data_IF_090610584457
#
_entry.id   IF_090610584457
#
_cell.length_a   1.000
_cell.length_b   1.000
_cell.length_c   1.000
_cell.angle_alpha   90.00
_cell.angle_beta   90.00
_cell.angle_gamma   90.00
#
_symmetry.space_group_name_H-M   'P 1'
#
loop_
_entity.id
_entity.type
_entity.pdbx_description
1 polymer ?
#
# COMPACT_ATOMS: atom_id res chain seq x y z
N UNK A 1 45.30 -63.11 206.21
CA UNK A 1 44.70 -63.27 206.92
C UNK A 1 44.99 -64.72 208.14
N UNK A 2 44.94 -64.64 208.58
CA UNK A 2 44.59 -65.17 210.38
C UNK A 2 42.98 -66.36 210.00
N UNK A 3 43.51 -67.52 210.93
CA UNK A 3 43.95 -68.07 212.05
C UNK A 3 44.33 -68.98 212.42
N UNK A 4 45.29 -69.84 213.37
CA UNK A 4 45.53 -70.10 214.44
C UNK A 4 44.72 -71.12 215.08
N UNK A 5 45.02 -72.91 215.28
CA UNK A 5 44.66 -72.95 216.40
C UNK A 5 45.68 -74.45 216.67
N UNK A 6 45.93 -75.36 217.95
CA UNK A 6 46.99 -74.93 218.66
C UNK A 6 47.00 -75.94 219.85
N UNK A 7 48.12 -77.21 220.00
CA UNK A 7 47.95 -78.60 220.77
C UNK A 7 47.00 -79.59 220.49
N UNK A 8 47.51 -80.47 221.46
CA UNK A 8 48.83 -81.44 222.68
C UNK A 8 48.61 -82.04 223.11
N UNK A 9 49.40 -82.59 223.59
CA UNK A 9 49.40 -83.77 224.68
C UNK A 9 49.61 -85.58 224.08
N UNK A 10 50.04 -86.64 225.00
CA UNK A 10 51.20 -86.55 225.47
C UNK A 10 51.14 -88.22 225.87
N UNK A 11 52.69 -88.63 225.87
CA UNK A 11 52.69 -90.26 226.14
C UNK A 11 52.14 -91.32 225.81
N UNK A 12 52.86 -92.30 225.48
CA UNK A 12 53.89 -93.38 225.91
C UNK A 12 53.04 -94.86 226.41
N UNK A 13 52.96 -96.07 226.45
CA UNK A 13 54.36 -96.52 225.34
C UNK A 13 53.71 -98.19 224.90
N UNK A 14 54.48 -98.65 224.50
CA UNK A 14 55.93 -99.13 223.93
C UNK A 14 55.94 -100.01 223.03
N UNK A 15 57.32 -100.39 222.42
CA UNK A 15 57.87 -102.09 222.10
C UNK A 15 57.25 -103.01 221.29
N UNK A 16 57.97 -103.32 220.25
CA UNK A 16 58.10 -104.90 219.32
C UNK A 16 57.08 -104.16 218.12
N UNK A 17 57.80 -104.70 216.82
CA UNK A 17 57.74 -105.54 216.13
C UNK A 17 58.18 -104.67 214.77
N UNK A 18 59.20 -105.45 213.99
CA UNK A 18 59.95 -104.84 212.99
C UNK A 18 60.74 -105.67 211.83
N UNK A 19 59.93 -106.19 211.17
CA UNK A 19 60.57 -106.69 209.95
C UNK A 19 59.88 -106.45 208.46
N UNK A 20 58.58 -106.69 208.82
CA UNK A 20 57.57 -107.36 207.59
C UNK A 20 57.36 -106.16 206.55
N UNK A 21 57.01 -105.05 207.12
CA UNK A 21 56.84 -104.00 206.27
C UNK A 21 56.94 -103.65 205.34
N UNK A 22 58.19 -103.60 205.32
CA UNK A 22 59.35 -103.44 204.26
C UNK A 22 59.40 -103.86 202.75
N UNK A 23 58.78 -105.18 202.83
CA UNK A 23 59.32 -105.94 201.53
C UNK A 23 57.98 -105.76 200.25
N UNK A 24 56.96 -105.45 201.30
CA UNK A 24 55.31 -105.07 200.72
C UNK A 24 55.39 -103.71 199.89
N UNK A 25 56.02 -102.60 200.15
CA UNK A 25 56.68 -101.41 199.39
C UNK A 25 57.27 -101.45 198.24
N UNK A 26 57.79 -102.15 198.28
CA UNK A 26 59.04 -102.27 197.05
C UNK A 26 58.31 -103.43 195.80
N UNK A 27 57.29 -104.11 196.04
CA UNK A 27 56.68 -105.04 195.02
C UNK A 27 55.40 -104.14 194.52
N UNK A 28 54.83 -102.91 194.99
CA UNK A 28 54.43 -102.11 194.39
C UNK A 28 54.82 -101.63 193.51
N UNK A 29 56.14 -100.79 193.71
CA UNK A 29 56.65 -99.88 192.70
C UNK A 29 57.53 -100.67 191.30
N UNK A 30 57.73 -101.67 191.60
CA UNK A 30 57.51 -102.80 190.03
C UNK A 30 56.50 -103.11 189.32
N UNK A 31 55.05 -103.24 190.04
CA UNK A 31 53.90 -103.26 189.43
C UNK A 31 53.49 -102.08 188.89
N UNK A 32 53.48 -100.91 189.11
CA UNK A 32 53.40 -99.83 188.56
C UNK A 32 54.21 -99.29 187.73
N UNK A 33 55.26 -99.62 187.64
CA UNK A 33 56.55 -99.45 186.21
C UNK A 33 56.33 -100.15 185.08
N UNK A 34 56.05 -101.05 185.35
CA UNK A 34 55.33 -102.45 184.10
C UNK A 34 54.34 -101.98 183.69
N UNK A 35 52.85 -101.35 184.41
CA UNK A 35 51.61 -100.94 184.20
C UNK A 35 52.11 -99.23 183.39
N UNK A 36 52.89 -98.94 183.34
CA UNK A 36 53.21 -97.50 182.52
C UNK A 36 53.98 -98.11 181.48
N UNK A 37 54.89 -98.40 181.21
CA UNK A 37 55.34 -99.45 180.15
C UNK A 37 54.14 -99.99 178.77
N UNK A 38 53.50 -100.50 179.71
CA UNK A 38 52.52 -100.98 178.92
C UNK A 38 51.45 -100.30 178.18
N UNK A 39 51.06 -99.36 179.08
CA UNK A 39 49.70 -98.33 178.83
C UNK A 39 50.50 -97.76 177.74
N UNK A 40 51.89 -96.98 177.82
CA UNK A 40 52.58 -96.22 177.29
C UNK A 40 52.40 -96.84 175.71
N UNK A 41 52.92 -97.77 175.56
CA UNK A 41 52.70 -99.01 174.16
C UNK A 41 51.73 -99.02 173.40
N UNK A 42 50.54 -99.28 174.27
CA UNK A 42 49.42 -99.35 173.61
C UNK A 42 48.67 -97.87 173.82
N UNK A 43 49.50 -96.75 174.40
CA UNK A 43 48.61 -95.34 174.14
C UNK A 43 49.44 -94.84 172.90
N UNK A 44 50.55 -95.66 172.68
CA UNK A 44 51.26 -94.85 171.55
C UNK A 44 50.85 -95.51 169.96
N UNK A 45 50.34 -96.85 170.28
CA UNK A 45 49.29 -97.95 169.45
C UNK A 45 48.27 -97.34 169.04
N UNK A 46 47.41 -96.70 170.08
CA UNK A 46 46.17 -95.94 170.05
C UNK A 46 46.37 -94.63 169.18
N UNK A 47 47.31 -93.83 169.15
CA UNK A 47 47.82 -92.50 168.57
C UNK A 47 48.04 -92.98 166.80
N UNK A 48 48.96 -93.78 166.91
CA UNK A 48 49.10 -94.31 165.60
C UNK A 48 48.19 -94.97 164.55
N UNK A 49 46.98 -95.54 165.26
CA UNK A 49 46.06 -96.32 164.66
C UNK A 49 45.07 -94.67 164.43
N UNK A 50 45.05 -93.82 165.43
CA UNK A 50 43.69 -92.47 165.22
C UNK A 50 45.15 -91.55 163.89
N UNK A 51 45.94 -91.31 164.02
CA UNK A 51 47.01 -91.12 163.10
C UNK A 51 46.93 -91.47 161.77
N UNK A 52 46.71 -93.14 161.30
CA UNK A 52 46.27 -93.60 160.35
C UNK A 52 44.91 -93.38 159.59
N UNK A 53 43.73 -93.31 160.82
CA UNK A 53 42.58 -93.23 160.50
C UNK A 53 42.23 -91.45 160.33
N UNK A 54 42.92 -90.88 160.61
CA UNK A 54 42.99 -89.47 160.43
C UNK A 54 43.57 -89.37 158.70
N UNK A 55 45.01 -89.71 158.57
CA UNK A 55 45.51 -90.13 156.86
C UNK A 55 44.69 -90.40 156.14
N UNK A 56 44.03 -91.46 156.59
CA UNK A 56 43.06 -92.20 155.57
C UNK A 56 41.83 -91.23 155.34
N UNK A 57 41.51 -90.64 156.17
CA UNK A 57 40.41 -89.99 155.79
C UNK A 57 40.74 -88.26 155.62
N UNK A 58 41.95 -87.79 155.69
CA UNK A 58 42.30 -86.72 154.32
C UNK A 58 43.14 -87.38 153.05
N UNK A 59 43.44 -87.94 152.75
CA UNK A 59 43.66 -88.78 151.38
C UNK A 59 42.42 -88.86 150.88
N UNK A 60 41.37 -89.66 151.19
CA UNK A 60 39.88 -89.70 151.00
C UNK A 60 39.12 -88.23 150.91
N UNK A 61 39.56 -87.37 151.44
CA UNK A 61 38.78 -85.55 151.02
C UNK A 61 40.23 -85.38 150.15
N UNK A 62 40.84 -85.35 150.24
CA UNK A 62 42.17 -84.95 149.18
C UNK A 62 41.92 -85.55 148.00
N UNK A 63 41.77 -86.47 147.39
CA UNK A 63 41.19 -87.52 146.44
C UNK A 63 39.65 -87.39 146.02
N UNK A 64 38.41 -86.64 146.93
CA UNK A 64 37.22 -85.82 146.46
C UNK A 64 37.79 -84.71 146.29
N UNK A 65 38.55 -83.58 146.43
CA UNK A 65 39.06 -82.75 146.43
C UNK A 65 39.28 -82.62 145.02
N UNK A 66 40.15 -83.43 144.66
CA UNK A 66 40.65 -83.84 142.83
C UNK A 66 40.17 -84.00 141.82
N UNK A 67 38.74 -85.11 142.65
CA UNK A 67 37.79 -85.32 141.41
C UNK A 67 36.60 -84.38 141.27
N UNK A 68 36.80 -83.10 142.42
CA UNK A 68 36.06 -82.27 141.95
C UNK A 68 36.43 -81.04 141.04
N UNK A 69 37.88 -80.84 141.43
CA UNK A 69 38.81 -80.26 140.38
C UNK A 69 38.68 -80.26 138.84
N UNK A 70 38.61 -81.43 138.74
CA UNK A 70 39.03 -82.08 137.51
C UNK A 70 37.15 -82.32 136.72
N UNK A 71 36.45 -82.68 137.90
CA UNK A 71 34.87 -82.22 137.33
C UNK A 71 34.55 -80.77 136.80
N UNK A 72 34.82 -79.70 138.11
CA UNK A 72 34.94 -78.14 137.74
C UNK A 72 35.98 -77.60 136.11
N UNK A 73 37.21 -78.35 135.90
CA UNK A 73 37.91 -78.22 134.94
C UNK A 73 37.42 -78.78 133.23
N UNK A 74 36.59 -79.88 133.85
CA UNK A 74 35.90 -80.69 132.19
C UNK A 74 34.54 -79.61 132.41
N UNK A 75 34.08 -79.06 132.99
CA UNK A 75 33.13 -77.72 133.30
C UNK A 75 32.80 -76.80 132.94
N UNK A 76 33.90 -76.17 133.02
CA UNK A 76 34.70 -74.92 132.46
C UNK A 76 35.19 -75.08 131.22
N UNK A 77 36.05 -76.26 130.69
CA UNK A 77 36.22 -76.25 129.35
C UNK A 77 35.05 -76.43 128.74
N UNK A 78 34.23 -77.27 128.93
CA UNK A 78 32.78 -77.53 128.53
C UNK A 78 31.41 -75.87 128.10
N UNK A 79 32.07 -75.27 128.87
CA UNK A 79 31.31 -73.85 128.96
C UNK A 79 32.45 -73.17 128.35
N UNK A 80 33.24 -73.05 127.82
CA UNK A 80 33.83 -72.66 126.98
C UNK A 80 33.63 -73.07 125.87
N UNK A 81 34.02 -74.40 125.51
CA UNK A 81 33.36 -74.63 123.99
C UNK A 81 32.35 -74.41 123.44
N UNK A 82 31.28 -73.97 124.84
CA UNK A 82 29.62 -73.39 124.00
C UNK A 82 29.39 -72.08 124.40
N UNK A 83 30.31 -71.28 124.77
CA UNK A 83 30.60 -69.97 124.59
C UNK A 83 31.49 -70.06 122.87
N UNK A 84 31.78 -70.71 122.86
CA UNK A 84 32.79 -70.86 121.24
C UNK A 84 31.78 -70.77 120.29
N UNK A 85 31.00 -71.94 120.60
CA UNK A 85 30.23 -72.22 119.56
C UNK A 85 28.82 -71.33 119.19
N UNK A 86 28.36 -70.68 120.51
CA UNK A 86 27.42 -69.24 120.64
C UNK A 86 28.02 -68.17 119.87
N UNK A 87 29.23 -67.92 120.13
CA UNK A 87 29.73 -66.45 119.47
C UNK A 87 30.02 -67.37 117.78
N UNK A 88 30.17 -68.09 117.56
CA UNK A 88 30.23 -68.66 116.09
C UNK A 88 28.71 -68.30 115.23
N UNK A 89 27.48 -68.86 116.27
CA UNK A 89 26.32 -68.60 115.73
C UNK A 89 25.92 -67.26 115.77
N UNK A 90 26.27 -66.36 116.67
CA UNK A 90 26.12 -65.05 116.78
C UNK A 90 26.34 -64.33 115.66
N UNK A 91 27.52 -64.58 114.82
CA UNK A 91 28.68 -64.41 114.22
C UNK A 91 28.04 -64.34 112.65
N UNK A 92 27.42 -65.87 112.48
CA UNK A 92 26.67 -66.45 111.49
C UNK A 92 25.19 -65.64 111.52
N UNK A 93 24.34 -65.22 112.07
CA UNK A 93 23.36 -64.78 112.76
C UNK A 93 23.38 -63.08 112.18
N UNK A 94 24.66 -62.58 112.96
CA UNK A 94 24.82 -61.48 112.34
C UNK A 94 25.64 -60.96 110.73
N UNK A 95 25.60 -62.04 110.18
CA UNK A 95 26.21 -61.91 108.68
C UNK A 95 25.24 -61.84 107.78
N UNK A 96 24.29 -63.22 108.49
CA UNK A 96 22.87 -63.63 107.62
C UNK A 96 21.82 -62.05 107.93
N UNK A 97 22.19 -61.58 108.41
CA UNK A 97 21.06 -60.24 109.10
C UNK A 97 21.64 -59.14 108.25
N UNK A 98 23.09 -58.74 107.64
CA UNK A 98 23.75 -58.11 107.15
C UNK A 98 23.73 -58.13 105.53
N UNK A 99 23.75 -59.69 104.82
CA UNK A 99 23.17 -60.28 103.83
C UNK A 99 21.80 -60.03 103.34
N UNK A 100 20.84 -60.59 104.33
CA UNK A 100 19.66 -59.91 103.70
C UNK A 100 19.18 -58.47 103.90
N UNK A 101 19.67 -57.74 104.94
CA UNK A 101 19.81 -56.15 104.54
C UNK A 101 20.19 -55.35 103.45
N UNK A 102 20.74 -56.02 102.82
CA UNK A 102 21.38 -55.57 101.78
C UNK A 102 20.69 -56.10 100.59
N UNK A 103 20.12 -57.69 100.67
CA UNK A 103 19.45 -57.88 99.72
C UNK A 103 17.79 -57.33 99.34
N UNK A 104 16.85 -56.90 100.78
CA UNK A 104 16.31 -55.89 100.86
C UNK A 104 16.37 -54.48 100.57
N UNK A 105 17.69 -53.81 100.81
CA UNK A 105 18.26 -52.73 100.02
C UNK A 105 18.24 -52.65 98.24
N UNK A 106 18.82 -53.92 97.88
CA UNK A 106 18.79 -54.23 96.41
C UNK A 106 17.24 -54.40 95.95
N UNK A 107 16.42 -55.00 96.71
CA UNK A 107 15.17 -55.64 96.31
C UNK A 107 14.38 -53.36 96.56
N UNK A 108 14.36 -53.11 97.30
CA UNK A 108 13.69 -51.59 96.84
C UNK A 108 13.85 -50.69 95.80
N UNK A 109 15.80 -51.01 95.85
CA UNK A 109 16.49 -50.14 93.89
C UNK A 109 15.22 -50.72 93.14
N UNK A 110 15.60 -52.29 92.78
CA UNK A 110 14.84 -52.94 91.50
C UNK A 110 13.32 -52.69 91.80
N UNK A 111 12.77 -52.62 92.82
CA UNK A 111 11.13 -51.99 92.84
C UNK A 111 10.56 -50.52 92.08
N UNK A 112 11.62 -49.49 92.71
CA UNK A 112 11.68 -47.81 92.56
C UNK A 112 12.28 -48.55 90.66
N UNK A 113 13.20 -49.25 89.98
CA UNK A 113 13.94 -49.24 88.73
C UNK A 113 12.32 -49.55 87.77
N UNK A 114 11.57 -50.45 88.23
CA UNK A 114 10.86 -51.09 87.73
C UNK A 114 9.35 -50.07 88.00
N UNK A 115 9.09 -49.35 88.97
CA UNK A 115 8.34 -48.17 88.80
C UNK A 115 8.47 -46.77 87.72
N UNK A 116 10.00 -46.48 87.37
CA UNK A 116 9.98 -45.60 86.34
C UNK A 116 10.48 -46.25 85.37
N UNK A 117 10.47 -47.70 84.34
CA UNK A 117 10.12 -48.23 83.88
C UNK A 117 8.86 -48.31 82.79
N UNK A 118 8.18 -48.62 83.96
CA UNK A 118 6.44 -48.37 84.23
C UNK A 118 6.02 -47.08 83.91
N UNK A 119 6.58 -45.94 84.05
CA UNK A 119 6.50 -45.00 83.71
C UNK A 119 6.61 -44.61 82.41
N UNK A 120 8.20 -44.56 82.03
CA UNK A 120 8.41 -44.60 81.33
C UNK A 120 7.96 -45.26 79.92
N UNK A 121 7.62 -46.43 79.98
CA UNK A 121 6.79 -47.23 79.46
C UNK A 121 4.94 -46.87 78.81
N UNK A 122 4.32 -46.51 79.88
CA UNK A 122 3.41 -45.63 79.32
C UNK A 122 3.20 -44.24 78.69
N UNK A 123 4.53 -43.16 79.28
CA UNK A 123 4.58 -42.10 78.09
C UNK A 123 4.90 -42.80 76.90
N UNK A 124 5.67 -43.62 76.61
CA UNK A 124 5.89 -43.99 75.32
C UNK A 124 4.21 -44.21 74.39
N UNK A 125 3.85 -45.21 75.29
CA UNK A 125 2.68 -45.68 74.79
C UNK A 125 1.69 -44.67 74.41
N UNK A 126 1.51 -43.24 75.16
CA UNK A 126 1.20 -42.11 75.10
C UNK A 126 1.77 -41.46 73.60
N UNK A 127 2.94 -41.13 73.76
CA UNK A 127 3.44 -40.68 72.31
C UNK A 127 3.20 -41.35 71.12
N UNK A 128 3.13 -42.59 71.06
CA UNK A 128 3.16 -43.62 69.78
C UNK A 128 1.33 -43.34 69.89
N UNK A 129 0.29 -43.59 70.84
CA UNK A 129 -0.55 -42.72 70.33
C UNK A 129 -0.99 -41.64 69.94
N UNK A 130 -0.31 -40.55 70.28
CA UNK A 130 0.13 -39.15 69.74
C UNK A 130 0.23 -39.63 68.16
N UNK A 131 1.61 -40.68 67.62
CA UNK A 131 1.96 -40.35 66.21
C UNK A 131 1.21 -41.44 65.86
N UNK A 132 0.20 -42.45 66.25
CA UNK A 132 -0.55 -43.17 65.02
C UNK A 132 -1.45 -41.57 64.89
N UNK A 133 -2.14 -40.62 65.63
CA UNK A 133 -3.19 -39.72 65.19
C UNK A 133 -2.67 -38.80 64.10
N UNK A 134 -1.79 -38.08 64.28
CA UNK A 134 -0.75 -37.58 63.41
C UNK A 134 -0.35 -38.21 62.17
N UNK A 135 -0.32 -39.64 62.18
CA UNK A 135 -0.23 -40.18 60.93
C UNK A 135 -1.40 -40.65 60.32
N UNK A 136 -2.59 -41.28 61.01
CA UNK A 136 -4.09 -40.68 60.28
C UNK A 136 -4.60 -39.78 59.72
N UNK A 137 -4.03 -38.62 60.73
CA UNK A 137 -4.44 -36.72 59.84
C UNK A 137 -3.34 -36.68 58.72
N UNK A 138 -2.42 -37.34 58.61
CA UNK A 138 -1.85 -36.99 57.34
C UNK A 138 -2.18 -37.50 55.89
N UNK A 139 -2.74 -39.18 56.28
CA UNK A 139 -3.56 -40.60 55.57
C UNK A 139 -4.68 -39.19 54.62
N UNK A 140 -5.36 -38.78 55.83
CA UNK A 140 -6.62 -38.20 55.48
C UNK A 140 -6.41 -36.49 54.17
N UNK A 141 -5.22 -35.83 55.21
CA UNK A 141 -4.74 -35.07 54.64
C UNK A 141 -4.46 -35.08 53.36
N UNK A 142 -3.84 -36.66 52.63
CA UNK A 142 -3.12 -36.70 51.54
C UNK A 142 -4.45 -37.55 50.56
N UNK A 143 -5.48 -38.16 51.21
CA UNK A 143 -6.32 -38.54 51.01
C UNK A 143 -7.48 -37.20 49.74
N UNK A 144 -7.25 -36.41 50.61
CA UNK A 144 -8.00 -34.75 50.11
C UNK A 144 -7.32 -34.13 49.18
N UNK A 145 -6.15 -34.03 49.42
CA UNK A 145 -5.48 -33.43 48.06
C UNK A 145 -5.68 -34.45 47.11
N UNK A 146 -5.40 -35.71 47.25
CA UNK A 146 -5.82 -36.52 45.82
C UNK A 146 -7.11 -36.32 45.17
N UNK A 147 -7.89 -36.17 46.16
CA UNK A 147 -9.75 -35.67 45.68
C UNK A 147 -9.15 -34.22 45.12
N UNK A 148 -8.63 -33.61 45.47
CA UNK A 148 -8.67 -31.97 44.90
C UNK A 148 -7.70 -32.29 43.55
N UNK A 149 -7.18 -33.22 43.30
CA UNK A 149 -6.57 -33.16 42.37
C UNK A 149 -6.82 -33.61 41.01
N UNK A 150 -7.41 -34.89 41.56
CA UNK A 150 -8.61 -35.59 40.12
C UNK A 150 -9.60 -34.37 40.21
N UNK A 151 -10.57 -33.44 40.84
CA UNK A 151 -11.78 -32.40 40.46
C UNK A 151 -10.86 -31.38 40.03
N UNK A 152 -9.57 -30.77 39.92
CA UNK A 152 -8.76 -30.25 39.09
C UNK A 152 -8.31 -30.43 37.64
N UNK A 153 -7.95 -31.73 37.76
CA UNK A 153 -7.91 -32.78 36.20
C UNK A 153 -9.33 -32.29 35.58
N UNK A 154 -10.01 -32.80 36.19
CA UNK A 154 -11.27 -32.54 35.61
C UNK A 154 -12.13 -31.37 34.42
N UNK A 155 -11.66 -30.13 35.81
CA UNK A 155 -11.93 -28.96 35.52
C UNK A 155 -10.95 -28.90 34.40
N UNK A 156 -10.05 -28.25 34.35
CA UNK A 156 -8.88 -28.43 32.81
C UNK A 156 -9.08 -29.19 32.21
N UNK A 157 -9.97 -30.17 32.09
CA UNK A 157 -10.02 -31.88 31.23
C UNK A 157 -11.52 -30.64 30.61
N UNK A 158 -12.35 -30.03 31.12
CA UNK A 158 -13.24 -29.65 30.38
C UNK A 158 -13.38 -28.17 29.78
N UNK A 159 -12.31 -27.47 30.56
CA UNK A 159 -11.64 -26.23 29.75
C UNK A 159 -11.12 -26.16 28.64
N UNK A 160 -9.72 -27.37 28.52
CA UNK A 160 -9.57 -27.48 27.46
C UNK A 160 -10.12 -28.07 26.21
N UNK A 161 -11.44 -28.77 26.46
CA UNK A 161 -12.63 -29.42 25.68
C UNK A 161 -13.28 -27.86 24.96
N UNK A 162 -13.52 -26.94 25.68
CA UNK A 162 -14.04 -25.84 25.77
C UNK A 162 -13.59 -24.52 24.59
N UNK A 163 -11.84 -24.87 24.96
CA UNK A 163 -11.21 -24.14 24.20
C UNK A 163 -10.69 -25.14 22.47
N UNK A 164 -10.67 -26.36 22.72
CA UNK A 164 -10.84 -27.20 21.48
C UNK A 164 -12.25 -26.56 20.34
N UNK A 165 -13.71 -26.90 20.77
CA UNK A 165 -14.48 -26.18 20.11
C UNK A 165 -14.73 -25.07 19.73
N UNK A 166 -13.72 -24.17 20.82
CA UNK A 166 -13.88 -22.58 19.88
C UNK A 166 -12.70 -22.33 18.88
N UNK A 167 -11.42 -23.72 19.17
CA UNK A 167 -11.12 -23.25 18.47
C UNK A 167 -11.30 -23.96 16.89
N UNK A 168 -12.10 -24.86 16.95
CA UNK A 168 -12.82 -25.50 15.45
C UNK A 168 -13.67 -24.77 14.80
N UNK A 169 -14.67 -23.94 15.77
CA UNK A 169 -15.23 -23.43 15.29
C UNK A 169 -14.96 -22.02 14.78
N UNK A 170 -13.57 -21.13 15.40
CA UNK A 170 -12.69 -20.41 14.84
C UNK A 170 -11.91 -21.00 13.16
N UNK A 171 -11.36 -22.34 13.48
CA UNK A 171 -11.28 -22.71 12.33
C UNK A 171 -12.05 -22.79 10.80
N UNK A 172 -13.79 -23.36 11.16
CA UNK A 172 -14.59 -23.07 10.11
C UNK A 172 -14.89 -21.93 9.96
N UNK A 173 -14.92 -20.08 10.86
CA UNK A 173 -14.99 -18.90 10.23
C UNK A 173 -13.89 -18.38 9.10
N UNK A 174 -12.38 -19.07 9.47
CA UNK A 174 -11.68 -18.98 8.71
C UNK A 174 -11.39 -19.68 7.44
N UNK A 175 -12.24 -20.98 7.18
CA UNK A 175 -12.38 -21.32 6.13
C UNK A 175 -13.26 -20.70 5.28
N UNK A 176 -14.37 -20.88 6.02
CA UNK A 176 -15.41 -19.54 5.16
C UNK A 176 -14.96 -18.46 4.81
N UNK A 177 -14.23 -17.41 5.64
CA UNK A 177 -13.79 -16.21 5.45
C UNK A 177 -12.36 -16.20 3.61
N UNK A 178 -12.07 -17.82 3.72
CA UNK A 178 -11.07 -17.94 2.77
C UNK A 178 -12.45 -17.71 1.25
N UNK A 179 -13.21 -19.03 1.21
CA UNK A 179 -13.99 -19.46 0.28
C UNK A 179 -14.19 -18.22 0.06
N UNK A 180 -15.26 -17.16 0.68
CA UNK A 180 -15.18 -16.12 0.48
C UNK A 180 -14.36 -15.19 -0.29
N UNK A 181 -13.30 -15.13 0.09
CA UNK A 181 -11.89 -14.13 -0.52
C UNK A 181 -11.09 -14.74 -1.56
N UNK A 182 -11.77 -16.14 -1.87
CA UNK A 182 -11.70 -16.82 -3.23
C UNK A 182 -12.94 -16.46 -4.58
N UNK A 183 -13.85 -16.37 -3.81
CA UNK A 183 -15.19 -16.04 -4.73
C UNK A 183 -15.20 -14.63 -5.36
N UNK A 184 -14.81 -13.63 -4.22
CA UNK A 184 -14.15 -12.43 -4.59
C UNK A 184 -13.20 -12.42 -5.51
N UNK A 185 -12.26 -12.80 -5.11
CA UNK A 185 -10.76 -12.92 -6.51
C UNK A 185 -11.30 -13.43 -7.83
N UNK A 186 -12.21 -14.39 -7.49
CA UNK A 186 -12.69 -14.80 -9.31
C UNK A 186 -13.74 -13.77 -9.84
N UNK A 187 -14.40 -12.94 -9.04
CA UNK A 187 -15.04 -11.88 -9.31
C UNK A 187 -14.05 -11.17 -9.97
N UNK A 188 -13.16 -10.65 -9.16
CA UNK A 188 -12.18 -9.21 -8.93
C UNK A 188 -11.84 -9.97 -11.13
N UNK A 189 -11.03 -11.05 -11.12
CA UNK A 189 -10.29 -11.80 -12.04
C UNK A 189 -11.95 -11.58 -12.99
N UNK A 190 -12.44 -11.97 -12.91
CA UNK A 190 -14.03 -11.67 -14.36
C UNK A 190 -14.17 -10.11 -14.68
N UNK A 191 -14.07 -9.11 -13.77
CA UNK A 191 -14.58 -8.01 -14.10
C UNK A 191 -13.41 -7.19 -14.62
N UNK A 192 -12.27 -7.93 -14.47
CA UNK A 192 -11.02 -7.53 -15.25
C UNK A 192 -11.05 -7.90 -16.55
N UNK A 193 -10.79 -9.02 -16.76
CA UNK A 193 -11.15 -9.71 -18.18
C UNK A 193 -12.42 -9.22 -19.03
N UNK A 194 -13.66 -8.60 -18.35
CA UNK A 194 -14.59 -7.82 -18.86
C UNK A 194 -14.05 -6.52 -19.24
N UNK A 195 -13.63 -5.88 -18.27
CA UNK A 195 -12.53 -4.51 -18.64
C UNK A 195 -11.75 -4.03 -19.93
N UNK A 196 -10.92 -5.77 -19.45
CA UNK A 196 -9.44 -5.14 -20.91
C UNK A 196 -10.79 -5.89 -22.31
N UNK A 197 -11.98 -6.56 -22.11
CA UNK A 197 -12.79 -6.77 -23.59
C UNK A 197 -13.33 -5.49 -23.82
N UNK A 198 -13.27 -4.76 -22.88
CA UNK A 198 -13.95 -3.60 -23.24
C UNK A 198 -13.19 -2.47 -23.75
N UNK A 199 -12.40 -2.64 -23.14
CA UNK A 199 -10.76 -1.15 -23.56
C UNK A 199 -10.71 -1.96 -25.16
N UNK A 200 -10.84 -2.91 -25.38
CA UNK A 200 -10.18 -3.45 -26.70
C UNK A 200 -11.04 -3.08 -27.69
N UNK A 201 -12.63 -3.19 -27.17
CA UNK A 201 -13.38 -2.39 -28.21
C UNK A 201 -13.10 -1.17 -27.97
N UNK A 202 -13.54 -0.67 -27.33
CA UNK A 202 -12.77 1.27 -27.81
C UNK A 202 -11.71 1.03 -28.60
N UNK A 203 -10.60 0.94 -28.32
CA UNK A 203 -9.10 0.90 -28.80
C UNK A 203 -10.03 0.23 -30.75
N UNK A 204 -10.95 -0.51 -30.82
CA UNK A 204 -11.57 -1.12 -32.07
C UNK A 204 -12.26 0.24 -32.65
N UNK A 205 -12.99 0.58 -31.80
CA UNK A 205 -14.13 1.97 -32.30
C UNK A 205 -13.29 3.45 -32.41
N UNK A 206 -12.13 3.34 -31.62
CA UNK A 206 -11.21 4.96 -31.53
C UNK A 206 -10.27 4.20 -33.40
N UNK A 207 -10.05 3.07 -34.13
CA UNK A 207 -9.59 3.17 -35.36
C UNK A 207 -10.36 3.49 -35.95
N UNK A 208 -11.84 2.73 -35.84
CA UNK A 208 -12.92 2.89 -36.77
C UNK A 208 -13.18 4.43 -37.33
N UNK A 209 -13.04 5.45 -36.15
CA UNK A 209 -13.06 6.49 -35.92
C UNK A 209 -11.77 7.37 -36.80
N UNK A 210 -10.81 6.98 -36.64
CA UNK A 210 -9.54 7.79 -37.20
C UNK A 210 -9.32 7.52 -39.02
N UNK A 211 -9.99 6.16 -39.03
CA UNK A 211 -10.48 5.56 -40.21
C UNK A 211 -11.60 6.44 -41.00
N UNK A 212 -12.75 6.83 -40.33
CA UNK A 212 -13.70 7.84 -41.20
C UNK A 212 -12.98 9.09 -41.09
N UNK A 213 -12.17 9.62 -40.21
CA UNK A 213 -11.27 11.04 -40.39
C UNK A 213 -10.65 11.10 -41.63
N UNK A 214 -10.11 10.09 -42.18
CA UNK A 214 -9.41 9.77 -43.07
C UNK A 214 -10.16 9.93 -44.29
N UNK A 215 -11.30 8.85 -44.47
CA UNK A 215 -12.13 8.44 -45.24
C UNK A 215 -12.70 10.11 -45.71
N UNK A 216 -13.53 10.88 -44.68
CA UNK A 216 -13.68 12.32 -44.60
C UNK A 216 -12.64 13.14 -45.46
N UNK A 217 -11.45 12.98 -45.18
CA UNK A 217 -10.41 13.96 -45.43
C UNK A 217 -10.36 12.99 -47.73
N UNK A 218 -10.68 12.16 -48.15
CA UNK A 218 -11.11 11.69 -48.66
C UNK A 218 -12.11 12.38 -49.88
N UNK A 219 -12.69 12.17 -49.39
CA UNK A 219 -14.01 13.07 -49.24
C UNK A 219 -14.12 14.33 -50.13
N UNK A 220 -13.20 14.94 -49.31
CA UNK A 220 -13.15 16.54 -49.44
C UNK A 220 -12.27 16.61 -50.27
N UNK A 221 -11.29 15.59 -51.17
CA UNK A 221 -10.03 16.00 -51.55
C UNK A 221 -11.18 15.75 -53.07
N UNK A 222 -11.68 14.32 -53.46
CA UNK A 222 -12.47 14.46 -54.43
C UNK A 222 -13.37 15.28 -54.73
N UNK A 223 -13.99 16.15 -53.86
CA UNK A 223 -15.05 16.77 -54.22
C UNK A 223 -13.64 18.52 -54.39
N UNK A 224 -12.75 18.26 -54.16
CA UNK A 224 -12.12 19.72 -54.74
C UNK A 224 -11.69 18.95 -56.25
N UNK A 225 -11.06 18.16 -56.55
CA UNK A 225 -10.76 17.48 -57.80
C UNK A 225 -11.90 17.57 -58.86
N UNK A 226 -12.97 17.05 -58.36
CA UNK A 226 -14.58 17.17 -58.87
C UNK A 226 -14.84 18.30 -59.58
N UNK A 227 -14.70 19.51 -58.41
CA UNK A 227 -14.95 20.67 -58.62
C UNK A 227 -14.03 21.83 -59.87
N UNK A 228 -12.48 21.42 -59.47
CA UNK A 228 -11.60 21.79 -60.82
C UNK A 228 -11.93 20.99 -61.96
N UNK A 229 -12.34 20.02 -62.38
CA UNK A 229 -12.69 18.74 -63.53
C UNK A 229 -14.00 19.85 -63.96
N UNK A 230 -14.90 20.05 -63.25
CA UNK A 230 -15.90 20.59 -63.82
C UNK A 230 -16.13 22.41 -64.22
N UNK A 231 -14.79 22.77 -63.58
CA UNK A 231 -14.34 24.43 -63.69
C UNK A 231 -13.55 24.19 -65.50
N UNK A 232 -12.44 22.55 -65.44
CA UNK A 232 -11.82 22.47 -66.21
C UNK A 232 -12.91 22.60 -67.80
N UNK A 233 -14.02 21.32 -67.54
CA UNK A 233 -14.70 21.14 -68.68
C UNK A 233 -15.74 22.44 -68.71
N UNK A 234 -15.82 22.97 -68.07
CA UNK A 234 -16.37 24.49 -68.70
C UNK A 234 -15.35 25.79 -69.54
N UNK A 235 -14.10 25.09 -69.31
CA UNK A 235 -12.99 26.12 -70.08
C UNK A 235 -12.88 26.07 -71.22
N UNK A 236 -12.90 24.41 -71.31
CA UNK A 236 -12.80 23.36 -72.51
C UNK A 236 -13.81 23.81 -73.07
N UNK A 237 -15.48 24.10 -72.77
CA UNK A 237 -16.83 24.08 -73.59
C UNK A 237 -16.39 25.61 -74.49
N UNK A 238 -15.69 26.79 -73.40
CA UNK A 238 -15.54 27.88 -74.03
C UNK A 238 -14.90 28.07 -75.00
N UNK A 239 -13.54 27.16 -75.05
CA UNK A 239 -12.72 27.40 -75.86
C UNK A 239 -13.59 26.38 -77.37
N UNK A 240 -13.76 25.39 -77.63
CA UNK A 240 -14.42 24.93 -78.29
C UNK A 240 -15.72 25.63 -78.93
N UNK A 241 -16.43 26.31 -78.20
CA UNK A 241 -17.31 27.75 -78.60
C UNK A 241 -16.86 28.53 -79.47
N UNK A 242 -15.38 28.89 -78.87
CA UNK A 242 -14.56 30.24 -79.82
C UNK A 242 -14.01 29.56 -81.05
N UNK A 243 -13.72 28.21 -81.15
CA UNK A 243 -12.86 27.38 -82.24
C UNK A 243 -14.33 27.37 -83.00
N UNK A 244 -15.39 26.64 -82.51
CA UNK A 244 -16.84 27.12 -83.45
C UNK A 244 -16.72 27.95 -83.87
N UNK A 245 -16.47 29.54 -84.05
CA UNK A 245 -17.00 30.67 -84.52
C UNK A 245 -15.98 30.65 -85.30
N UNK A 246 -14.31 30.48 -85.10
CA UNK A 246 -13.48 30.21 -85.96
C UNK A 246 -13.76 30.07 -87.32
N UNK A 247 -14.22 28.82 -86.97
CA UNK A 247 -14.17 28.07 -88.32
C UNK A 247 -15.85 28.64 -89.00
N UNK A 248 -16.83 29.21 -88.50
CA UNK A 248 -17.79 29.96 -88.74
C UNK A 248 -17.53 30.76 -89.85
N UNK A 249 -16.52 32.06 -89.53
CA UNK A 249 -15.42 32.85 -90.18
C UNK A 249 -15.00 32.56 -91.65
N UNK A 250 -13.98 31.22 -91.03
CA UNK A 250 -13.55 30.85 -91.99
C UNK A 250 -14.40 30.27 -93.05
N UNK A 251 -15.70 29.45 -92.97
CA UNK A 251 -16.43 29.21 -93.92
C UNK A 251 -17.08 29.98 -94.61
N UNK A 252 -17.37 31.60 -94.13
CA UNK A 252 -17.93 32.72 -94.87
C UNK A 252 -16.71 33.75 -95.33
N UNK A 253 -15.42 33.45 -95.08
CA UNK A 253 -14.42 34.21 -95.80
C UNK A 253 -14.29 32.95 -97.22
N UNK A 254 -14.42 32.01 -96.92
CA UNK A 254 -14.59 31.13 -98.24
C UNK A 254 -15.53 31.25 -99.21
N UNK A 255 -16.71 31.37 -98.49
CA UNK A 255 -17.94 31.87 -99.61
C UNK A 255 -17.27 32.92 -100.22
N UNK A 256 -16.72 33.94 -99.73
CA UNK A 256 -16.71 35.38 -99.94
C UNK A 256 -15.44 35.01 -101.33
N UNK A 257 -14.77 34.11 -101.00
CA UNK A 257 -13.45 34.04 -101.96
C UNK A 257 -13.65 33.30 -103.19
N UNK A 258 -15.01 32.70 -102.85
CA UNK A 258 -15.80 32.05 -104.24
C UNK A 258 -16.04 32.23 -105.03
N UNK A 259 -17.21 33.90 -104.25
CA UNK A 259 -17.83 34.92 -105.10
C UNK A 259 -16.69 35.50 -105.70
N UNK A 260 -15.80 36.29 -104.68
CA UNK A 260 -14.92 36.72 -105.94
C UNK A 260 -14.20 36.23 -107.11
N UNK A 261 -13.73 35.11 -106.76
CA UNK A 261 -13.54 34.00 -108.25
C UNK A 261 -14.44 34.13 -108.96
N UNK A 262 -16.22 34.29 -108.79
CA UNK A 262 -16.70 34.36 -109.67
C UNK A 262 -17.10 35.61 -110.58
N UNK A 263 -16.98 36.78 -109.76
CA UNK A 263 -16.75 38.04 -110.11
C UNK A 263 -15.49 38.26 -110.91
N UNK A 264 -14.66 37.94 -110.78
CA UNK A 264 -12.99 38.33 -111.17
C UNK A 264 -13.60 37.32 -113.15
N UNK A 265 -13.95 36.16 -112.72
CA UNK A 265 -14.41 34.77 -113.82
C UNK A 265 -15.31 36.01 -114.96
N UNK A 266 -16.09 36.31 -114.69
CA UNK A 266 -17.52 37.44 -115.05
C UNK A 266 -16.54 38.57 -116.00
N UNK A 267 -15.56 39.48 -114.82
CA UNK A 267 -14.80 40.55 -115.50
C UNK A 267 -13.82 39.85 -116.39
N UNK A 268 -13.41 38.96 -116.64
CA UNK A 268 -12.69 38.17 -117.29
C UNK A 268 -13.34 38.01 -118.77
N UNK A 269 -14.72 37.38 -119.16
CA UNK A 269 -15.45 36.95 -119.51
C UNK A 269 -15.91 38.45 -120.57
N UNK A 270 -16.18 39.45 -119.79
CA UNK A 270 -16.70 40.90 -120.47
C UNK A 270 -15.60 41.40 -120.90
N UNK A 271 -13.84 41.02 -120.78
CA UNK A 271 -12.62 41.89 -120.99
C UNK A 271 -12.41 41.13 -122.94
N UNK A 272 -12.57 39.93 -122.41
CA UNK A 272 -12.73 38.94 -123.64
C UNK A 272 -14.08 39.73 -124.98
N UNK A 273 -14.98 40.31 -124.59
CA UNK A 273 -16.12 40.52 -125.72
C UNK A 273 -15.50 42.06 -125.95
N UNK A 274 -14.71 42.67 -125.22
CA UNK A 274 -14.52 43.97 -125.79
C UNK A 274 -13.21 43.80 -126.25
N UNK A 275 -12.69 42.78 -126.57
CA UNK A 275 -11.52 42.54 -126.83
C UNK A 275 -11.80 41.69 -128.20
N UNK A 276 -12.78 40.96 -128.38
CA UNK A 276 -13.37 40.73 -129.72
C UNK A 276 -14.45 41.87 -130.53
N UNK A 277 -14.87 42.85 -129.81
CA UNK A 277 -15.57 44.09 -130.24
C UNK A 277 -14.72 45.08 -131.06
N UNK A 278 -13.70 45.25 -130.54
CA UNK A 278 -12.39 46.19 -130.49
C UNK A 278 -11.37 45.61 -132.38
N UNK A 279 -11.67 44.18 -132.15
CA UNK A 279 -11.40 43.95 -133.73
C UNK A 279 -12.31 43.84 -134.65
N UNK A 280 -13.04 43.74 -134.57
CA UNK A 280 -14.55 44.08 -135.69
C UNK A 280 -14.26 45.73 -135.61
N UNK A 281 -13.60 46.47 -135.18
CA UNK A 281 -13.89 47.82 -135.40
C UNK A 281 -12.73 48.08 -136.29
N UNK A 282 -11.43 46.82 -136.55
CA UNK A 282 -10.42 47.25 -137.08
C UNK A 282 -10.91 47.19 -138.75
N UNK A 283 -11.24 45.78 -138.25
CA UNK A 283 -11.96 45.05 -139.81
C UNK A 283 -12.65 45.77 -140.74
N UNK A 284 -13.62 47.08 -139.96
CA UNK A 284 -14.48 47.45 -140.85
C UNK A 284 -13.87 48.69 -141.28
N UNK A 285 -12.75 49.28 -140.64
CA UNK A 285 -11.91 50.82 -140.91
C UNK A 285 -11.39 50.20 -142.42
N UNK A 286 -10.05 49.11 -142.00
CA UNK A 286 -9.75 48.64 -143.65
C UNK A 286 -10.74 48.59 -144.94
N UNK A 287 -11.94 48.27 -144.90
CA UNK A 287 -12.38 48.30 -146.05
C UNK A 287 -13.02 49.65 -146.77
N UNK A 288 -13.18 50.80 -145.73
CA UNK A 288 -13.47 51.65 -146.24
C UNK A 288 -12.32 52.93 -147.37
N UNK A 289 -10.78 52.30 -146.68
CA UNK A 289 -9.18 53.03 -147.07
C UNK A 289 -9.49 52.20 -148.59
N UNK A 290 -9.82 51.10 -149.25
CA UNK A 290 -9.88 50.35 -150.34
C UNK A 290 -11.28 51.21 -151.19
N UNK A 291 -12.00 52.14 -150.79
CA UNK A 291 -13.09 52.85 -151.62
C UNK A 291 -12.31 54.27 -152.12
N UNK A 292 -11.48 54.74 -151.27
CA UNK A 292 -10.68 55.67 -151.50
C UNK A 292 -10.11 55.74 -152.59
N UNK A 293 -8.84 55.12 -153.01
CA UNK A 293 -8.14 54.93 -154.12
C UNK A 293 -8.82 54.23 -154.96
N UNK A 294 -10.05 53.90 -155.61
CA UNK A 294 -10.62 53.62 -156.61
C UNK A 294 -11.29 55.36 -157.11
N UNK A 295 -11.94 56.04 -156.19
CA UNK A 295 -12.31 57.35 -156.59
C UNK A 295 -11.37 58.59 -157.67
N UNK A 296 -9.74 58.24 -156.93
CA UNK A 296 -8.58 59.11 -157.26
C UNK A 296 -8.81 58.59 -158.98
N UNK A 297 -8.39 57.77 -159.40
CA UNK A 297 -8.36 57.00 -160.97
C UNK A 297 -9.40 57.96 -161.88
N UNK A 298 -10.94 58.11 -161.36
CA UNK A 298 -11.91 58.62 -161.87
C UNK A 298 -11.88 59.70 -161.84
N UNK A 299 -10.45 61.15 -161.33
CA UNK A 299 -10.83 62.34 -161.18
C UNK A 299 -10.36 62.84 -162.69
N UNK A 300 -9.25 62.32 -162.62
CA UNK A 300 -7.39 62.36 -163.72
C UNK A 300 -8.65 62.66 -165.05
N UNK A 301 -9.00 61.64 -165.66
CA UNK A 301 -10.05 61.44 -166.51
C UNK A 301 -11.19 62.28 -167.14
N UNK A 302 -11.67 63.22 -165.60
CA UNK A 302 -12.33 64.18 -166.19
C UNK A 302 -11.82 65.75 -166.63
N UNK A 303 -11.00 66.21 -165.33
CA UNK A 303 -10.50 66.98 -165.94
C UNK A 303 -9.70 67.41 -166.95
N UNK A 304 -9.34 66.91 -167.65
CA UNK A 304 -8.53 66.69 -169.09
C UNK A 304 -9.38 66.80 -170.47
N UNK A 305 -10.48 66.17 -170.00
CA UNK A 305 -12.10 66.94 -171.05
C UNK A 305 -12.37 68.33 -170.96
N UNK A 306 -12.33 68.96 -169.53
CA UNK A 306 -12.52 70.16 -169.41
C UNK A 306 -12.43 71.58 -169.90
N UNK A 307 -10.93 71.24 -169.85
CA UNK A 307 -9.65 72.06 -170.65
C UNK A 307 -10.11 72.66 -171.85
N UNK A 308 -10.66 72.13 -172.63
CA UNK A 308 -10.74 72.18 -174.11
C UNK A 308 -11.84 73.02 -174.93
N UNK A 309 -13.02 73.19 -173.41
CA UNK A 309 -14.47 74.14 -173.67
C UNK A 309 -14.21 75.09 -172.93
N UNK A 310 -13.75 76.06 -172.05
CA UNK A 310 -13.79 76.55 -171.53
C UNK A 310 -13.08 77.76 -171.84
N UNK A 311 -11.83 77.54 -172.34
CA UNK A 311 -11.51 78.74 -173.67
C UNK A 311 -12.05 79.58 -174.35
N UNK A 312 -13.39 79.06 -174.76
CA UNK A 312 -14.33 79.69 -176.10
C UNK A 312 -15.51 80.33 -175.63
N UNK A 313 -15.66 80.70 -174.55
CA UNK A 313 -17.30 80.76 -174.11
C UNK A 313 -17.34 81.67 -172.82
N UNK A 314 -16.22 82.42 -172.07
CA UNK A 314 -15.90 83.19 -171.43
C UNK A 314 -15.57 84.65 -171.66
N UNK A 315 -16.96 85.17 -172.35
CA UNK A 315 -16.29 86.54 -173.14
C UNK A 315 -17.74 87.10 -172.91
N UNK A 316 -18.86 86.89 -172.01
CA UNK A 316 -20.18 87.54 -171.42
C UNK A 316 -20.01 86.45 -169.87
N UNK A 317 -19.93 87.23 -168.60
CA UNK A 317 -20.94 88.19 -167.95
C UNK A 317 -22.30 87.42 -166.84
N UNK A 318 -22.00 87.77 -165.98
CA UNK A 318 -22.39 88.12 -164.68
C UNK A 318 -24.14 87.04 -164.55
N UNK A 319 -24.06 86.71 -163.26
CA UNK A 319 -24.74 87.82 -162.19
C UNK A 319 -25.09 86.96 -160.59
N UNK A 320 -24.55 87.09 -159.47
CA UNK A 320 -25.21 86.64 -157.92
C UNK A 320 -25.79 85.74 -157.07
N UNK A 321 -26.23 85.18 -155.96
CA UNK A 321 -25.64 85.66 -154.64
C UNK A 321 -26.03 85.38 -153.06
N UNK A 322 -25.51 84.81 -152.18
CA UNK A 322 -25.83 84.57 -151.04
C UNK A 322 -26.66 83.58 -150.59
N UNK A 323 -27.34 83.66 -149.11
CA UNK A 323 -27.19 83.93 -147.32
C UNK A 323 -27.18 82.93 -146.64
N UNK A 324 -27.35 83.71 -145.39
CA UNK A 324 -26.85 83.10 -143.31
C UNK A 324 -28.58 83.16 -142.64
N UNK A 325 -28.35 83.02 -141.21
CA UNK A 325 -27.53 82.09 -140.32
C UNK A 325 -28.25 82.12 -138.36
N UNK A 326 -27.78 80.99 -137.42
CA UNK A 326 -28.26 80.93 -136.27
C UNK A 326 -27.99 79.75 -135.26
N UNK A 327 -28.27 79.66 -134.27
CA UNK A 327 -28.89 80.20 -132.60
C UNK A 327 -29.32 79.36 -131.60
N UNK A 328 -29.07 78.71 -129.46
CA UNK A 328 -28.76 79.51 -129.17
C UNK A 328 -29.37 78.41 -127.18
N UNK A 329 -29.03 79.03 -126.32
CA UNK A 329 -28.96 78.08 -125.09
C UNK A 329 -29.63 78.95 -123.78
N UNK A 330 -29.97 78.39 -122.63
CA UNK A 330 -30.11 78.35 -121.13
C UNK A 330 -30.16 77.56 -119.75
N UNK A 331 -29.19 78.10 -118.63
CA UNK A 331 -28.79 77.67 -117.78
C UNK A 331 -29.13 78.69 -116.09
N UNK A 332 -28.46 77.62 -114.69
CA UNK A 332 -28.01 78.85 -113.62
C UNK A 332 -27.18 78.67 -112.62
N UNK A 333 -26.93 79.00 -111.01
CA UNK A 333 -25.87 78.15 -109.65
C UNK A 333 -25.80 79.98 -108.93
N UNK A 334 -25.18 78.90 -107.72
CA UNK A 334 -24.48 79.21 -106.88
C UNK A 334 -24.83 80.66 -105.16
N UNK A 335 -24.12 80.58 -104.41
CA UNK A 335 -23.25 80.08 -103.48
C UNK A 335 -22.73 80.49 -101.93
N UNK A 336 -22.37 80.45 -100.59
CA UNK A 336 -21.69 80.91 -99.61
C UNK A 336 -21.50 79.94 -98.42
N UNK A 337 -21.04 80.39 -96.71
CA UNK A 337 -20.46 79.52 -96.26
C UNK A 337 -20.18 80.03 -94.54
N UNK A 338 -20.64 79.72 -93.45
CA UNK A 338 -19.42 79.82 -92.55
C UNK A 338 -19.75 78.81 -91.09
N UNK A 339 -19.29 78.81 -89.85
CA UNK A 339 -18.94 77.49 -89.03
C UNK A 339 -19.99 77.36 -88.28
N UNK A 340 -20.75 76.20 -87.77
CA UNK A 340 -21.11 75.80 -86.07
C UNK A 340 -20.67 74.92 -85.88
N UNK A 341 -20.64 75.04 -84.33
CA UNK A 341 -20.26 74.14 -83.26
C UNK A 341 -21.41 72.95 -82.78
N UNK A 342 -20.71 71.51 -82.73
CA UNK A 342 -21.13 70.29 -82.33
C UNK A 342 -22.03 70.95 -80.62
N UNK A 343 -23.19 71.09 -80.42
CA UNK A 343 -23.39 70.95 -79.27
C UNK A 343 -23.33 70.10 -78.38
N UNK A 344 -23.87 69.34 -78.99
CA UNK A 344 -23.63 67.81 -78.58
C UNK A 344 -22.41 67.09 -77.62
N UNK A 345 -21.19 68.22 -77.50
CA UNK A 345 -20.49 68.10 -77.04
C UNK A 345 -20.31 68.43 -75.08
N UNK A 346 -21.41 68.85 -75.19
CA UNK A 346 -21.63 69.48 -74.08
C UNK A 346 -22.52 68.04 -73.40
N UNK A 347 -21.96 67.28 -71.79
CA UNK A 347 -22.77 65.95 -71.52
C UNK A 347 -24.19 67.14 -71.25
N UNK A 348 -25.45 66.37 -71.42
CA UNK A 348 -26.40 66.60 -71.03
C UNK A 348 -27.06 67.13 -72.61
N UNK A 349 -26.91 67.68 -73.36
CA UNK A 349 -26.97 68.34 -74.25
C UNK A 349 -27.29 67.42 -75.56
N UNK A 350 -28.23 66.74 -75.57
CA UNK A 350 -28.44 65.27 -76.63
C UNK A 350 -29.10 66.54 -77.93
N UNK A 351 -29.69 65.76 -78.83
CA UNK A 351 -29.61 66.11 -80.15
C UNK A 351 -30.89 66.85 -80.27
N UNK A 352 -31.97 66.56 -79.72
CA UNK A 352 -33.31 67.23 -78.98
C UNK A 352 -33.15 69.01 -78.63
N UNK A 353 -32.26 68.96 -77.54
CA UNK A 353 -31.51 70.01 -77.02
C UNK A 353 -30.54 70.34 -77.90
N UNK A 354 -29.61 70.01 -78.74
CA UNK A 354 -28.72 70.92 -79.55
C UNK A 354 -30.07 71.65 -81.04
N UNK A 355 -31.41 71.08 -81.30
CA UNK A 355 -32.01 71.37 -81.96
C UNK A 355 -32.60 72.63 -81.48
N UNK A 356 -33.29 72.76 -79.98
CA UNK A 356 -34.12 73.69 -79.23
C UNK A 356 -33.37 74.99 -79.23
N UNK A 357 -32.23 74.63 -78.97
CA UNK A 357 -30.85 75.56 -78.56
C UNK A 357 -30.54 76.38 -80.28
N UNK A 358 -30.52 75.26 -81.25
CA UNK A 358 -30.52 76.52 -82.96
C UNK A 358 -31.77 77.10 -83.21
N UNK A 359 -32.99 76.46 -82.68
CA UNK A 359 -34.21 76.88 -82.68
C UNK A 359 -34.00 78.40 -81.97
N UNK A 360 -33.69 78.34 -80.50
CA UNK A 360 -33.36 79.92 -80.28
C UNK A 360 -32.02 80.66 -80.68
N UNK A 361 -31.63 80.53 -81.77
CA UNK A 361 -30.85 81.17 -82.48
C UNK A 361 -29.52 80.80 -81.32
N UNK A 362 -28.99 79.84 -80.89
CA UNK A 362 -27.91 79.76 -80.31
C UNK A 362 -26.64 78.49 -80.82
N UNK A 363 -26.04 78.90 -81.61
CA UNK A 363 -25.26 77.93 -82.47
C UNK A 363 -23.65 77.82 -81.97
N UNK A 364 -23.04 78.17 -81.01
CA UNK A 364 -21.82 78.27 -80.85
C UNK A 364 -21.67 78.17 -78.96
N UNK A 365 -20.24 77.45 -78.16
CA UNK A 365 -20.39 77.35 -77.30
C UNK A 365 -19.78 78.44 -76.25
N UNK A 366 -19.36 79.63 -77.24
CA UNK A 366 -19.40 81.02 -76.90
C UNK A 366 -20.66 81.45 -76.00
N UNK A 367 -21.58 81.19 -76.98
CA UNK A 367 -23.22 81.56 -76.19
C UNK A 367 -23.21 81.29 -75.06
N UNK A 368 -23.36 79.93 -75.16
CA UNK A 368 -23.24 78.88 -73.78
C UNK A 368 -22.87 79.80 -72.40
N UNK A 369 -21.62 79.75 -72.77
CA UNK A 369 -20.04 79.93 -71.22
C UNK A 369 -20.54 81.54 -71.61
N UNK A 370 -21.45 82.41 -71.60
CA UNK A 370 -21.89 83.88 -71.22
C UNK A 370 -23.60 83.92 -71.42
N UNK A 371 -24.07 82.86 -70.89
CA UNK A 371 -25.43 83.12 -70.21
C UNK A 371 -25.71 83.73 -68.79
N UNK A 372 -26.70 84.67 -68.63
CA UNK A 372 -26.60 85.10 -67.32
C UNK A 372 -27.83 84.05 -66.75
N UNK A 373 -28.34 84.60 -65.59
CA UNK A 373 -29.43 83.82 -64.87
C UNK A 373 -30.99 84.15 -65.53
N UNK A 374 -31.08 85.58 -66.21
CA UNK A 374 -32.14 86.08 -67.42
C UNK A 374 -32.61 84.63 -68.77
N UNK A 375 -31.17 84.29 -69.31
CA UNK A 375 -30.47 83.57 -70.16
C UNK A 375 -31.44 82.05 -69.97
N UNK A 376 -30.54 81.87 -68.75
CA UNK A 376 -30.72 80.41 -68.26
C UNK A 376 -32.05 79.85 -67.87
N UNK A 377 -33.29 81.42 -68.01
CA UNK A 377 -34.39 81.57 -67.13
C UNK A 377 -35.01 81.06 -68.79
N UNK A 378 -34.84 81.78 -69.75
CA UNK A 378 -35.40 82.06 -71.14
C UNK A 378 -35.17 80.43 -72.05
N UNK A 379 -33.83 79.68 -71.79
CA UNK A 379 -34.02 78.60 -72.33
C UNK A 379 -34.82 77.77 -71.50
N UNK A 380 -34.70 77.89 -69.80
CA UNK A 380 -35.66 76.86 -69.05
C UNK A 380 -37.24 76.56 -69.41
N UNK A 381 -37.49 78.18 -69.92
CA UNK A 381 -38.79 78.41 -70.25
C UNK A 381 -39.00 77.68 -71.50
N UNK A 382 -38.20 77.77 -72.81
CA UNK A 382 -38.72 76.80 -73.71
C UNK A 382 -38.81 74.91 -73.97
N UNK A 383 -37.90 74.81 -72.61
CA UNK A 383 -37.45 73.42 -72.56
C UNK A 383 -38.84 72.61 -71.53
N UNK A 384 -39.90 72.79 -72.18
CA UNK A 384 -40.86 72.52 -71.09
C UNK A 384 -40.92 71.18 -70.29
N UNK A 385 -40.03 69.79 -70.90
CA UNK A 385 -40.28 68.68 -70.12
C UNK A 385 -38.90 68.47 -69.18
N UNK A 386 -38.37 69.53 -69.21
CA UNK A 386 -37.09 69.21 -68.56
C UNK A 386 -36.64 70.60 -68.09
N UNK A 387 -37.14 71.07 -67.03
CA UNK A 387 -36.44 72.23 -66.32
C UNK A 387 -35.31 72.12 -65.45
N UNK A 388 -34.27 72.71 -65.23
CA UNK A 388 -33.02 72.69 -64.03
C UNK A 388 -32.10 71.46 -64.86
N UNK A 389 -32.05 71.43 -65.95
CA UNK A 389 -30.78 70.71 -66.60
C UNK A 389 -29.42 71.20 -66.65
N UNK A 390 -29.76 72.77 -67.89
CA UNK A 390 -28.48 73.28 -67.73
C UNK A 390 -27.85 73.45 -66.43
N UNK A 391 -28.26 74.01 -64.73
CA UNK A 391 -28.05 74.21 -63.75
C UNK A 391 -27.47 72.58 -62.99
N UNK A 392 -27.79 71.58 -63.41
CA UNK A 392 -28.27 70.31 -62.41
C UNK A 392 -26.65 69.76 -63.43
N UNK A 393 -26.63 69.67 -64.78
CA UNK A 393 -25.83 69.38 -65.80
C UNK A 393 -24.33 70.20 -66.40
N UNK A 394 -24.39 71.29 -64.97
CA UNK A 394 -23.62 72.32 -65.39
C UNK A 394 -22.93 72.69 -66.81
N UNK A 395 -24.07 73.16 -67.64
CA UNK A 395 -23.58 73.61 -69.12
C UNK A 395 -23.07 74.68 -69.23
N UNK A 396 -22.64 75.39 -68.59
CA UNK A 396 -21.84 77.06 -68.93
C UNK A 396 -20.44 76.45 -68.07
N UNK A 397 -20.38 75.55 -67.24
CA UNK A 397 -18.71 75.23 -66.63
C UNK A 397 -18.59 74.40 -67.70
N UNK A 398 -19.22 73.37 -68.56
CA UNK A 398 -18.56 72.52 -69.90
C UNK A 398 -18.67 73.69 -71.12
N UNK A 399 -19.45 74.63 -70.94
CA UNK A 399 -19.51 75.31 -72.11
C UNK A 399 -18.11 76.26 -72.14
N UNK A 400 -17.76 76.98 -71.46
CA UNK A 400 -16.37 77.65 -70.64
C UNK A 400 -15.19 76.78 -70.96
N UNK A 401 -14.96 75.19 -70.63
CA UNK A 401 -13.85 74.79 -71.04
C UNK A 401 -13.60 74.44 -72.24
N UNK A 402 -14.87 73.64 -73.19
CA UNK A 402 -14.72 73.73 -74.74
C UNK A 402 -14.44 74.92 -75.34
N UNK A 403 -14.35 76.16 -74.60
CA UNK A 403 -14.18 77.47 -75.26
C UNK A 403 -12.81 77.73 -75.26
N UNK A 404 -12.53 77.51 -74.00
CA UNK A 404 -11.26 77.37 -73.61
C UNK A 404 -10.50 76.29 -74.85
N UNK A 405 -10.93 75.29 -74.79
CA UNK A 405 -10.36 73.93 -75.22
C UNK A 405 -10.03 74.26 -77.09
N UNK A 406 -11.35 75.33 -77.46
CA UNK A 406 -11.35 75.97 -79.09
C UNK A 406 -10.82 76.91 -79.29
N UNK A 407 -11.02 77.73 -78.67
CA UNK A 407 -10.09 79.01 -78.75
C UNK A 407 -9.16 80.06 -77.65
N UNK A 408 -8.86 79.00 -76.42
CA UNK A 408 -8.49 79.68 -75.33
C UNK A 408 -6.54 79.35 -76.32
N UNK A 409 -6.12 79.67 -77.18
CA UNK A 409 -4.60 79.35 -77.84
C UNK A 409 -3.50 79.84 -76.53
N UNK A 410 -2.42 79.23 -75.45
CA UNK A 410 -0.74 79.64 -75.40
C UNK A 410 -1.10 81.04 -74.73
N UNK A 411 -0.66 80.54 -73.44
CA UNK A 411 0.30 81.73 -73.07
C UNK A 411 0.74 80.89 -71.60
N UNK A 412 1.98 80.58 -71.64
CA UNK A 412 2.57 79.20 -70.56
C UNK A 412 3.49 80.70 -70.10
N UNK A 413 3.86 80.02 -68.19
CA UNK A 413 4.96 79.73 -68.68
C UNK A 413 4.66 78.34 -68.36
#
# INVERSE_FOLDING_TARGET
>A
MFRNIRGGHNQEMDASIYPLALYLIAAAFLGVGVGWLVRREDSRRRLARKDKDWQEKLDAKDSHIDRLAVEVASLLSSIEDQQAVARQYDLAVAKGRTDLESAHAKEKLMSKDLFNLRAEREDFKRKVVTFQKALDSVRQQSADIQKEFIKSREVYKRELAKTFEKRKVLEMKVENARLERESFSNLMQATRSEHESVNKMLDSARKRLENLDELERNVIALEADNAQLSHDAIRIRQENDALRRDVSDLTELRIQNQELTHCLKSMENSRKQFEEDANRYRDTAGQYEQHSDTLRLRLDEVEKNLSDIEMQQNQALQEARQAEVGSTQSDAQSQSQQDIDNLQDIVGIGKVFEQTLHDLGIYSFQQIAEFDAADISRVNAAMQEFKGRMEQDDWIGQARELRFKKYGGSSNP
#
